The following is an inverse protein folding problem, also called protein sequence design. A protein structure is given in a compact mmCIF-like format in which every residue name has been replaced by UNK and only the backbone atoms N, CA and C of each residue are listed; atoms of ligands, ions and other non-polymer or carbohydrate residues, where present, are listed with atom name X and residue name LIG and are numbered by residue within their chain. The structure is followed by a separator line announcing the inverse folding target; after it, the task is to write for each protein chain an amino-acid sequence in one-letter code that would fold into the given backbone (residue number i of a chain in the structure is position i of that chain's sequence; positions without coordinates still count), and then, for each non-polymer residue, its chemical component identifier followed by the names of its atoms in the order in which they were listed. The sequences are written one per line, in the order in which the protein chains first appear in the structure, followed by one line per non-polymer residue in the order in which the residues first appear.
data_IF_892262129076
#
_entry.id   IF_892262129076
#
_cell.length_a   1.000
_cell.length_b   1.000
_cell.length_c   1.000
_cell.angle_alpha   90.00
_cell.angle_beta   90.00
_cell.angle_gamma   90.00
#
_symmetry.space_group_name_H-M   'P 1'
#
loop_
_entity.id
_entity.type
_entity.pdbx_description
1 polymer ?
#
# COMPACT_ATOMS: atom_id res chain seq x y z
N UNK A 1 25.66 53.78 65.73
CA UNK A 1 25.24 54.64 64.64
C UNK A 1 25.45 53.84 63.61
N UNK A 2 25.21 52.95 62.68
CA UNK A 2 24.95 52.49 61.50
C UNK A 2 24.02 51.85 60.64
N UNK A 3 23.34 52.82 59.52
CA UNK A 3 22.35 52.81 58.79
C UNK A 3 22.51 51.27 57.84
N UNK A 4 21.32 50.81 58.03
CA UNK A 4 20.83 49.70 56.86
C UNK A 4 20.18 50.71 55.90
N UNK A 5 20.61 50.15 54.29
CA UNK A 5 19.92 50.00 53.67
C UNK A 5 19.29 49.10 52.80
N UNK A 6 18.13 49.05 52.65
CA UNK A 6 17.44 47.86 52.10
C UNK A 6 16.92 47.39 50.63
N UNK A 7 17.84 46.60 49.69
CA UNK A 7 17.14 46.54 48.24
C UNK A 7 16.38 45.07 48.14
N UNK A 8 15.27 44.92 47.63
CA UNK A 8 14.59 44.03 46.63
C UNK A 8 14.64 44.72 45.63
N UNK A 9 13.78 44.12 44.45
CA UNK A 9 13.60 42.84 43.91
C UNK A 9 14.13 42.41 42.88
N UNK A 10 14.60 40.61 42.62
CA UNK A 10 14.33 40.72 40.89
C UNK A 10 13.96 38.80 41.10
N UNK A 11 12.86 38.87 40.65
CA UNK A 11 12.46 37.08 41.04
C UNK A 11 11.28 37.24 40.15
N UNK A 12 10.69 38.10 39.64
CA UNK A 12 9.26 37.63 38.25
C UNK A 12 9.70 38.19 37.31
N UNK A 13 10.49 37.90 36.49
CA UNK A 13 10.91 37.87 35.17
C UNK A 13 10.99 36.44 34.71
N UNK A 14 11.59 35.30 35.50
CA UNK A 14 11.76 34.08 35.20
C UNK A 14 11.06 33.26 34.76
N UNK A 15 9.61 33.68 35.72
CA UNK A 15 8.66 32.80 35.51
C UNK A 15 7.88 32.81 34.17
N UNK A 16 8.02 33.79 33.51
CA UNK A 16 6.62 33.99 32.36
C UNK A 16 7.30 34.01 30.86
N UNK A 17 8.88 33.43 31.00
CA UNK A 17 9.44 32.87 29.53
C UNK A 17 9.34 31.97 30.20
N UNK A 18 9.18 30.59 30.61
CA UNK A 18 9.09 29.18 30.60
C UNK A 18 7.90 28.68 30.18
N UNK A 19 6.60 29.78 30.61
CA UNK A 19 5.53 28.84 30.11
C UNK A 19 4.95 29.50 28.69
N UNK A 20 5.99 30.52 28.30
CA UNK A 20 5.50 30.38 26.76
C UNK A 20 6.01 29.64 26.06
N UNK A 21 7.25 28.95 26.55
CA UNK A 21 8.24 27.93 25.87
C UNK A 21 6.84 27.03 25.54
N UNK A 22 6.87 25.96 26.59
CA UNK A 22 5.88 24.93 27.12
C UNK A 22 4.54 25.31 26.49
N UNK A 23 3.89 26.68 26.23
CA UNK A 23 2.53 27.32 25.06
C UNK A 23 3.11 26.48 23.65
N UNK A 24 4.31 26.97 23.07
CA UNK A 24 4.49 26.63 21.67
C UNK A 24 4.78 24.88 21.33
N UNK A 25 5.41 24.13 21.97
CA UNK A 25 5.50 22.65 22.00
C UNK A 25 4.36 22.09 21.95
N UNK A 26 3.26 22.61 22.95
CA UNK A 26 2.26 21.88 22.24
C UNK A 26 1.22 21.86 21.48
N UNK A 27 1.61 23.09 20.30
CA UNK A 27 0.54 23.07 19.13
C UNK A 27 1.72 22.68 17.90
N UNK A 28 2.89 22.20 17.96
CA UNK A 28 3.92 21.62 16.82
C UNK A 28 3.12 19.72 16.49
N UNK A 29 2.38 19.44 17.44
CA UNK A 29 2.09 18.44 17.25
C UNK A 29 1.26 18.20 15.63
N UNK A 30 1.82 18.65 14.26
CA UNK A 30 1.65 18.39 13.19
C UNK A 30 0.91 16.68 12.58
N UNK A 31 -0.16 16.70 13.34
CA UNK A 31 -0.95 15.50 12.35
C UNK A 31 -0.70 15.66 10.92
N UNK A 32 0.00 14.56 10.51
CA UNK A 32 -0.07 14.46 9.35
C UNK A 32 -1.63 14.91 8.48
N UNK A 33 -1.21 15.73 7.47
CA UNK A 33 -2.72 16.19 6.55
C UNK A 33 -3.48 14.73 6.05
N UNK A 34 -4.79 14.29 6.79
CA UNK A 34 -5.44 13.53 6.25
C UNK A 34 -6.80 13.92 5.92
N UNK A 35 -7.02 12.63 4.94
CA UNK A 35 -8.05 12.45 3.95
C UNK A 35 -9.20 12.57 4.83
N UNK A 36 -9.12 11.30 5.84
CA UNK A 36 -10.37 11.42 7.07
C UNK A 36 -11.09 12.53 7.68
N UNK A 37 -10.35 13.51 7.75
CA UNK A 37 -10.21 14.71 8.42
C UNK A 37 -10.84 16.22 7.24
N UNK A 38 -10.48 15.95 6.13
CA UNK A 38 -10.24 16.78 5.20
C UNK A 38 -10.33 16.58 3.80
N UNK A 39 -9.86 17.36 3.09
CA UNK A 39 -9.93 17.58 1.60
C UNK A 39 -9.01 16.31 0.82
N UNK A 40 -9.75 15.40 0.45
CA UNK A 40 -8.92 14.19 -0.26
C UNK A 40 -8.31 14.10 -1.45
N UNK A 41 -8.80 15.69 -2.55
CA UNK A 41 -7.87 15.97 -3.52
C UNK A 41 -6.88 16.25 -3.61
N UNK A 42 -6.46 17.18 -2.29
CA UNK A 42 -5.22 17.97 -2.02
C UNK A 42 -4.12 17.04 -1.19
N UNK A 43 -4.65 15.62 -1.08
CA UNK A 43 -3.29 15.02 -0.48
C UNK A 43 -3.62 13.48 -1.39
N UNK A 44 -2.39 13.57 -2.65
CA UNK A 44 -2.52 11.88 -3.23
C UNK A 44 -1.24 11.12 -2.90
N UNK A 45 -1.29 10.22 -3.36
CA UNK A 45 -0.31 8.96 -3.11
C UNK A 45 0.84 9.15 -3.87
N UNK A 46 2.16 8.97 -3.17
CA UNK A 46 3.40 9.36 -4.08
C UNK A 46 3.55 9.97 -4.85
N UNK A 47 3.15 11.52 -4.73
CA UNK A 47 2.82 12.54 -5.50
C UNK A 47 4.47 12.84 -6.51
N UNK A 48 5.42 12.80 -6.01
CA UNK A 48 6.35 12.76 -5.96
C UNK A 48 6.97 11.79 -7.29
N UNK A 49 6.46 10.39 -7.62
CA UNK A 49 6.69 9.78 -8.43
C UNK A 49 6.03 10.16 -9.80
N UNK A 50 7.14 10.54 -11.18
CA UNK A 50 7.01 10.37 -12.35
C UNK A 50 7.55 9.32 -13.16
N UNK A 51 6.23 9.36 -13.99
CA UNK A 51 6.58 7.92 -15.33
C UNK A 51 6.23 8.71 -16.62
N UNK A 52 7.30 8.45 -17.89
CA UNK A 52 6.64 8.76 -19.11
C UNK A 52 6.55 7.27 -19.70
N UNK A 53 5.85 7.77 -20.79
CA UNK A 53 5.65 6.23 -21.97
C UNK A 53 5.00 7.60 -23.38
N UNK A 54 5.78 6.37 -24.27
CA UNK A 54 5.34 7.26 -25.83
C UNK A 54 4.06 7.00 -25.90
N UNK A 55 2.66 6.43 -24.95
CA UNK A 55 1.56 6.28 -25.52
C UNK A 55 0.76 6.07 -24.02
N UNK A 56 0.70 7.28 -23.66
CA UNK A 56 -0.27 7.32 -22.31
C UNK A 56 -1.81 7.37 -23.03
N UNK A 57 -2.19 5.97 -22.89
CA UNK A 57 -3.79 5.54 -23.25
C UNK A 57 -4.58 6.66 -22.28
N UNK A 58 -6.12 6.26 -22.67
CA UNK A 58 -7.14 6.95 -21.88
C UNK A 58 -7.56 6.74 -20.83
N UNK A 59 -7.18 7.40 -20.09
CA UNK A 59 -7.73 7.30 -18.62
C UNK A 59 -9.52 6.92 -18.88
N UNK A 60 -9.76 5.88 -18.18
CA UNK A 60 -11.40 5.09 -17.24
C UNK A 60 -11.31 4.93 -16.31
N UNK A 61 -12.28 5.11 -15.07
CA UNK A 61 -12.85 5.18 -14.09
C UNK A 61 -14.45 4.97 -14.38
N UNK A 62 -14.59 3.89 -13.94
CA UNK A 62 -16.33 3.28 -14.26
C UNK A 62 -16.92 2.42 -13.61
N UNK A 63 -17.66 1.61 -13.96
CA UNK A 63 -17.90 -0.16 -13.82
C UNK A 63 -17.76 -0.31 -14.94
N UNK A 64 -17.60 -2.18 -14.31
CA UNK A 64 -16.59 -3.06 -15.68
C UNK A 64 -17.47 -3.11 -16.74
N UNK A 65 -18.86 -3.72 -16.44
CA UNK A 65 -19.91 -3.90 -17.58
C UNK A 65 -19.90 -2.06 -18.87
N UNK A 66 -19.42 -1.37 -18.66
CA UNK A 66 -19.38 -0.20 -18.61
C UNK A 66 -17.90 0.05 -19.83
N UNK A 67 -17.02 -0.85 -18.94
CA UNK A 67 -15.50 -0.48 -19.57
C UNK A 67 -15.35 -0.80 -20.67
N UNK A 68 -14.45 -0.07 -21.97
CA UNK A 68 -13.96 0.10 -22.82
C UNK A 68 -13.48 -2.08 -23.20
N UNK A 69 -12.92 -2.70 -23.99
CA UNK A 69 -12.34 -3.94 -23.97
C UNK A 69 -11.06 -3.67 -24.15
N UNK A 70 -10.54 -2.68 -24.83
CA UNK A 70 -9.27 -2.47 -24.57
C UNK A 70 -8.80 -2.62 -23.18
N UNK A 71 -9.22 -2.20 -22.16
CA UNK A 71 -9.06 -1.51 -20.78
C UNK A 71 -9.17 -3.40 -19.95
N UNK A 72 -10.43 -4.26 -20.25
CA UNK A 72 -10.03 -4.92 -19.70
C UNK A 72 -9.31 -6.02 -19.30
N UNK A 73 -9.05 -6.69 -18.09
CA UNK A 73 -8.43 -7.97 -17.65
C UNK A 73 -8.29 -9.20 -18.30
N UNK A 74 -8.09 -9.86 -19.09
CA UNK A 74 -8.17 -11.35 -19.32
C UNK A 74 -7.70 -11.90 -17.99
N UNK A 75 -8.63 -13.03 -17.98
CA UNK A 75 -8.71 -13.71 -16.58
C UNK A 75 -9.25 -13.04 -14.89
N UNK A 76 -9.35 -11.65 -15.59
CA UNK A 76 -9.72 -11.33 -14.41
C UNK A 76 -11.18 -11.80 -13.41
N UNK A 77 -11.64 -11.72 -12.28
CA UNK A 77 -12.78 -12.20 -11.94
C UNK A 77 -13.82 -11.03 -11.22
N UNK A 78 -13.47 -10.24 -11.98
CA UNK A 78 -14.82 -8.86 -12.09
C UNK A 78 -15.85 -9.11 -12.32
N UNK A 79 -16.80 -8.54 -11.62
CA UNK A 79 -18.46 -8.41 -11.88
C UNK A 79 -18.53 -7.39 -12.60
N UNK A 80 -19.60 -7.25 -13.35
CA UNK A 80 -20.67 -5.90 -14.04
C UNK A 80 -20.51 -4.87 -13.08
N UNK A 81 -20.71 -5.04 -12.06
CA UNK A 81 -20.38 -3.62 -10.76
C UNK A 81 -19.61 -3.05 -10.20
N UNK A 82 -18.38 -4.03 -10.64
CA UNK A 82 -17.46 -3.46 -9.71
C UNK A 82 -16.49 -2.77 -10.69
N UNK A 83 -15.23 -1.83 -9.83
CA UNK A 83 -15.41 -0.34 -10.70
C UNK A 83 -13.49 -1.07 -11.42
N UNK A 84 -13.59 -0.39 -12.71
CA UNK A 84 -12.35 -0.25 -13.28
C UNK A 84 -11.90 1.01 -12.90
N UNK A 85 -10.53 0.85 -13.16
CA UNK A 85 -9.77 2.00 -13.35
C UNK A 85 -8.44 1.71 -14.12
N UNK A 86 -8.67 2.58 -15.18
CA UNK A 86 -7.24 2.59 -16.13
C UNK A 86 -6.58 3.61 -16.80
N UNK A 87 -5.25 3.48 -17.26
CA UNK A 87 -4.86 4.83 -17.79
C UNK A 87 -4.18 4.05 -19.79
N UNK A 88 -4.77 2.99 -19.68
CA UNK A 88 -4.41 2.06 -20.76
C UNK A 88 -3.08 1.58 -21.10
N UNK A 89 -2.23 2.08 -20.00
CA UNK A 89 -0.95 1.13 -19.22
C UNK A 89 -1.40 -0.34 -18.25
N UNK A 90 -2.11 0.32 -17.72
CA UNK A 90 -2.47 -0.24 -16.39
C UNK A 90 -3.82 -0.40 -16.44
N UNK A 91 -4.28 -1.33 -15.70
CA UNK A 91 -5.60 -1.72 -14.94
C UNK A 91 -5.59 -2.02 -14.41
N UNK A 92 -6.55 -1.94 -13.06
CA UNK A 92 -7.39 -2.21 -11.56
C UNK A 92 -8.69 -2.39 -11.53
N UNK A 93 -8.95 -3.70 -11.16
CA UNK A 93 -10.59 -3.82 -10.27
C UNK A 93 -10.68 -3.22 -9.10
N UNK A 94 -11.68 -3.31 -8.64
CA UNK A 94 -12.08 -2.71 -7.31
C UNK A 94 -12.98 -3.61 -7.18
N UNK A 95 -13.62 -4.45 -6.18
CA UNK A 95 -14.90 -4.99 -6.20
C UNK A 95 -15.88 -4.11 -5.16
N UNK A 96 -17.01 -4.15 -5.73
CA UNK A 96 -18.35 -3.44 -5.58
C UNK A 96 -18.46 -3.80 -3.69
N UNK A 97 -18.96 -2.95 -3.17
CA UNK A 97 -18.72 -3.09 -1.53
C UNK A 97 -20.09 -3.97 -1.19
N UNK A 98 -20.84 -4.53 -1.87
CA UNK A 98 -21.92 -5.49 -1.33
C UNK A 98 -21.58 -6.60 -2.24
N UNK A 99 -20.04 -6.80 -2.81
CA UNK A 99 -19.75 -8.13 -3.47
C UNK A 99 -18.47 -8.52 -3.06
N UNK A 100 -18.25 -8.53 -2.06
CA UNK A 100 -16.87 -9.00 -1.20
C UNK A 100 -16.18 -9.97 -1.80
N UNK A 101 -15.04 -9.64 -2.33
CA UNK A 101 -14.23 -10.87 -2.82
C UNK A 101 -13.62 -11.79 -1.22
N UNK A 102 -13.54 -13.26 -1.17
CA UNK A 102 -12.70 -13.96 0.10
C UNK A 102 -12.61 -13.76 1.14
N UNK A 103 -11.81 -13.05 2.06
CA UNK A 103 -11.62 -13.08 3.33
C UNK A 103 -11.70 -11.39 3.76
N UNK A 104 -12.36 -10.56 2.37
CA UNK A 104 -12.61 -9.16 2.99
C UNK A 104 -13.94 -9.04 3.52
N UNK A 105 -14.32 -8.20 4.50
CA UNK A 105 -15.51 -8.27 5.29
C UNK A 105 -16.56 -7.70 4.05
N UNK A 106 -16.13 -6.65 3.66
CA UNK A 106 -16.60 -6.14 2.40
C UNK A 106 -16.24 -5.73 0.98
N UNK A 107 -16.44 -5.28 -0.31
CA UNK A 107 -16.06 -4.71 -1.21
C UNK A 107 -15.04 -3.55 -1.01
N UNK A 108 -14.50 -2.99 -1.75
CA UNK A 108 -13.76 -1.80 -2.19
C UNK A 108 -12.27 -2.23 -1.82
N UNK A 109 -11.95 -3.47 -2.34
CA UNK A 109 -10.83 -3.95 -2.34
C UNK A 109 -10.14 -4.39 -3.72
N UNK A 110 -8.76 -4.30 -4.31
CA UNK A 110 -7.96 -4.76 -5.89
C UNK A 110 -8.14 -6.21 -5.73
N UNK A 111 -9.52 -6.62 -6.62
CA UNK A 111 -9.36 -8.30 -7.06
C UNK A 111 -9.01 -8.71 -8.42
N UNK A 112 -8.34 -7.23 -9.27
CA UNK A 112 -7.37 -7.82 -10.50
C UNK A 112 -6.75 -6.78 -10.99
N UNK A 113 -5.11 -6.56 -11.11
CA UNK A 113 -4.19 -6.16 -11.42
C UNK A 113 -3.47 -6.56 -12.32
N UNK A 114 -3.28 -6.09 -13.69
CA UNK A 114 -2.51 -6.24 -14.61
C UNK A 114 -2.35 -5.01 -15.61
N UNK A 115 -1.67 -5.58 -16.47
CA UNK A 115 -0.78 -4.48 -18.02
C UNK A 115 -2.77 -4.19 -18.33
N UNK A 116 -3.10 -3.06 -19.25
CA UNK A 116 -4.30 -3.04 -19.76
C UNK A 116 -4.03 -4.13 -20.75
N UNK A 117 -5.42 -4.75 -21.08
CA UNK A 117 -5.55 -5.62 -22.07
C UNK A 117 -4.82 -7.00 -22.21
N UNK A 118 -3.86 -6.71 -20.83
CA UNK A 118 -3.20 -7.82 -19.81
C UNK A 118 -3.83 -9.18 -19.64
N UNK A 119 -3.17 -10.21 -18.81
CA UNK A 119 -3.84 -11.03 -17.87
C UNK A 119 -3.40 -10.99 -16.65
N UNK A 120 -4.38 -10.95 -15.90
CA UNK A 120 -4.16 -10.91 -14.42
C UNK A 120 -4.48 -12.91 -13.96
N UNK A 121 -3.89 -12.57 -12.94
CA UNK A 121 -3.39 -13.87 -11.73
C UNK A 121 -4.06 -13.35 -10.43
N UNK A 122 -3.96 -12.28 -9.96
CA UNK A 122 -4.11 -11.98 -8.19
C UNK A 122 -5.30 -12.38 -8.18
N UNK A 123 -5.80 -12.54 -6.31
CA UNK A 123 -6.87 -13.29 -6.11
C UNK A 123 -7.80 -11.78 -5.60
N UNK A 124 -6.64 -11.12 -4.53
CA UNK A 124 -7.20 -10.17 -3.65
C UNK A 124 -6.01 -9.41 -3.10
N UNK A 125 -6.60 -7.75 -2.77
CA UNK A 125 -5.30 -6.93 -2.13
C UNK A 125 -6.41 -6.25 -1.08
N UNK A 126 -6.29 -6.92 0.03
CA UNK A 126 -7.46 -6.15 0.68
C UNK A 126 -6.53 -5.35 2.04
N UNK A 127 -7.34 -4.95 2.80
CA UNK A 127 -6.43 -3.58 4.15
C UNK A 127 -6.50 -4.14 5.15
N UNK A 128 -5.64 -3.96 6.13
CA UNK A 128 -6.03 -4.27 7.54
C UNK A 128 -5.51 -3.30 8.82
N UNK A 129 -5.50 -3.46 9.62
CA UNK A 129 -4.94 -2.74 11.46
C UNK A 129 -4.14 -3.70 11.78
N UNK A 130 -4.28 -4.88 11.81
CA UNK A 130 -3.74 -6.05 12.75
C UNK A 130 -4.31 -7.27 12.29
N UNK A 131 -4.04 -8.30 13.25
CA UNK A 131 -4.10 -9.34 13.03
C UNK A 131 -5.49 -10.27 12.93
N UNK A 132 -6.68 -9.30 13.96
CA UNK A 132 -7.39 -9.52 14.35
C UNK A 132 -8.68 -9.92 13.47
N UNK A 133 -9.69 -10.42 13.15
CA UNK A 133 -11.09 -10.33 12.44
C UNK A 133 -11.24 -8.99 12.31
N UNK A 134 -11.68 -8.11 13.73
CA UNK A 134 -12.08 -6.90 13.80
C UNK A 134 -11.24 -5.86 13.33
N UNK A 135 -9.69 -6.36 12.95
CA UNK A 135 -8.95 -5.07 11.95
C UNK A 135 -9.29 -4.93 10.88
N UNK A 136 -9.74 -5.92 9.98
CA UNK A 136 -9.49 -5.84 8.64
C UNK A 136 -10.77 -4.25 8.35
N UNK A 137 -10.39 -3.81 7.19
CA UNK A 137 -11.02 -2.68 6.75
C UNK A 137 -12.29 -2.94 5.81
N UNK A 138 -13.31 -2.73 6.81
CA UNK A 138 -14.68 -2.77 6.28
C UNK A 138 -14.95 -1.58 5.77
N UNK A 139 -15.19 -1.36 4.57
CA UNK A 139 -15.73 -0.56 3.79
C UNK A 139 -17.18 0.00 3.47
N UNK A 140 -18.01 1.15 3.25
CA UNK A 140 -19.64 1.32 3.44
C UNK A 140 -19.80 2.12 1.90
N UNK A 141 -18.72 2.49 1.37
CA UNK A 141 -18.90 3.33 0.42
C UNK A 141 -17.52 3.58 -0.95
N UNK A 142 -17.79 3.66 -1.95
CA UNK A 142 -16.86 4.34 -3.29
C UNK A 142 -17.26 5.44 -3.67
N UNK A 143 -16.50 6.24 -3.61
CA UNK A 143 -16.46 7.37 -4.34
C UNK A 143 -15.38 7.25 -5.67
N UNK A 144 -16.31 7.40 -6.91
CA UNK A 144 -16.05 8.14 -8.45
C UNK A 144 -15.16 8.93 -7.98
N UNK A 145 -13.87 9.46 -8.77
CA UNK A 145 -12.85 11.10 -9.15
C UNK A 145 -12.59 11.13 -10.41
N UNK A 146 -13.08 11.05 -11.43
CA UNK A 146 -12.57 11.42 -12.38
C UNK A 146 -12.28 12.79 -12.97
N UNK A 147 -10.60 13.03 -13.75
CA UNK A 147 -10.21 14.51 -13.87
C UNK A 147 -9.20 14.46 -14.77
N UNK A 148 -9.72 13.36 -15.58
CA UNK A 148 -9.08 12.87 -17.09
C UNK A 148 -8.70 14.71 -17.60
N UNK A 149 -7.95 14.75 -18.12
CA UNK A 149 -7.06 13.96 -18.92
C UNK A 149 -5.44 13.79 -17.54
N UNK A 150 -5.88 14.36 -16.25
CA UNK A 150 -5.13 14.31 -15.15
C UNK A 150 -4.48 12.64 -14.46
N UNK A 151 -5.87 12.41 -14.34
CA UNK A 151 -5.99 11.45 -13.30
C UNK A 151 -7.42 11.07 -13.23
N UNK A 152 -7.14 9.43 -12.45
CA UNK A 152 -8.58 9.25 -12.13
C UNK A 152 -8.65 8.13 -10.80
N UNK A 153 -8.89 8.33 -9.73
CA UNK A 153 -9.31 7.24 -8.73
C UNK A 153 -10.70 6.68 -8.27
N UNK A 154 -10.52 6.22 -7.13
CA UNK A 154 -12.23 5.30 -6.57
C UNK A 154 -11.03 5.37 -4.82
N UNK A 155 -12.15 6.59 -4.05
CA UNK A 155 -11.93 6.43 -2.38
C UNK A 155 -13.43 5.27 -2.06
N UNK A 156 -12.77 4.46 -1.47
CA UNK A 156 -12.84 3.45 -0.47
C UNK A 156 -13.21 4.21 1.09
N UNK A 157 -14.42 4.25 1.66
CA UNK A 157 -14.37 4.92 2.81
C UNK A 157 -15.25 3.82 4.15
N UNK A 158 -15.27 3.70 5.12
CA UNK A 158 -15.28 2.75 5.94
C UNK A 158 -15.24 3.38 7.51
N UNK A 159 -14.97 1.67 7.79
CA UNK A 159 -14.33 1.51 9.56
C UNK A 159 -13.31 0.11 9.15
N UNK A 160 -12.91 -0.20 10.64
CA UNK A 160 -12.60 -1.46 11.21
C UNK A 160 -13.91 -2.47 11.24
N UNK A 161 -14.01 -3.82 10.62
CA UNK A 161 -15.03 -4.46 11.13
C UNK A 161 -15.30 -4.33 12.79
N UNK A 162 -16.47 -4.74 13.01
CA UNK A 162 -16.92 -4.05 14.61
C UNK A 162 -16.51 -3.53 14.89
N UNK A 163 -15.75 -2.14 14.12
CA UNK A 163 -15.36 -0.89 15.52
C UNK A 163 -16.23 0.23 14.32
N UNK A 164 -16.53 0.79 14.16
CA UNK A 164 -17.43 1.87 13.73
C UNK A 164 -16.64 3.47 14.01
N UNK A 165 -15.71 2.85 15.22
CA UNK A 165 -15.16 4.58 15.98
C UNK A 165 -13.82 4.37 15.52
N UNK A 166 -13.28 3.65 14.62
CA UNK A 166 -12.35 3.66 13.42
C UNK A 166 -12.39 3.57 12.59
N UNK A 167 -12.32 5.17 12.19
CA UNK A 167 -12.77 5.40 10.57
C UNK A 167 -11.53 4.96 9.60
N UNK A 168 -11.53 4.54 8.76
CA UNK A 168 -10.88 4.33 7.43
C UNK A 168 -11.06 4.66 6.43
N UNK A 169 -9.88 5.22 5.55
CA UNK A 169 -10.13 5.25 3.85
C UNK A 169 -9.02 4.51 3.19
N UNK A 170 -9.06 4.16 1.93
CA UNK A 170 -8.29 3.83 0.64
C UNK A 170 -8.61 4.35 -0.50
N UNK A 171 -7.76 5.17 -0.90
CA UNK A 171 -7.60 5.87 -2.57
C UNK A 171 -6.55 5.08 -2.98
N UNK A 172 -7.49 4.59 -4.16
CA UNK A 172 -6.35 4.12 -5.38
C UNK A 172 -6.53 5.41 -6.68
N UNK A 173 -5.55 5.19 -7.21
CA UNK A 173 -5.50 6.65 -8.24
C UNK A 173 -4.61 5.92 -9.46
N UNK A 174 -4.70 6.17 -10.66
CA UNK A 174 -3.68 6.25 -11.53
C UNK A 174 -3.85 7.30 -12.30
N UNK A 175 -2.42 7.70 -12.72
CA UNK A 175 -2.27 9.14 -13.62
C UNK A 175 -1.85 8.80 -15.05
N UNK A 176 -1.73 9.19 -15.96
CA UNK A 176 -1.10 9.03 -17.08
C UNK A 176 0.64 8.05 -17.42
N UNK A 177 0.65 7.20 -17.90
CA UNK A 177 1.94 6.81 -17.55
C UNK A 177 2.58 5.75 -16.58
N UNK A 178 1.57 6.12 -15.44
CA UNK A 178 2.13 5.24 -14.28
C UNK A 178 1.92 3.56 -14.34
N UNK A 179 3.22 2.83 -13.76
CA UNK A 179 2.77 1.10 -14.47
C UNK A 179 2.07 0.66 -13.29
N UNK A 180 1.74 1.22 -12.64
CA UNK A 180 1.05 0.59 -10.92
C UNK A 180 -0.12 1.41 -10.71
N UNK A 181 -1.32 0.64 -9.75
CA UNK A 181 -1.92 1.87 -9.03
C UNK A 181 -1.20 2.79 -7.84
N UNK A 182 -1.58 3.97 -7.76
CA UNK A 182 -0.42 4.46 -6.40
C UNK A 182 -2.20 4.02 -5.41
N UNK A 183 -1.66 3.67 -3.97
CA UNK A 183 -2.14 3.57 -3.15
C UNK A 183 -2.02 4.46 -1.62
N UNK A 184 -3.26 5.71 -0.90
CA UNK A 184 -3.17 5.52 -0.02
C UNK A 184 -4.16 4.96 1.09
N UNK A 185 -3.97 4.53 2.07
CA UNK A 185 -4.68 3.86 2.94
C UNK A 185 -4.43 5.19 4.04
N UNK A 186 -5.29 5.25 4.86
CA UNK A 186 -5.82 5.69 6.46
C UNK A 186 -6.42 4.94 7.45
N UNK A 187 -5.91 5.32 8.35
CA UNK A 187 -6.55 4.39 9.61
C UNK A 187 -6.67 5.94 10.71
N UNK A 188 -8.03 6.29 11.14
CA UNK A 188 -7.89 6.74 12.67
C UNK A 188 -8.69 6.60 13.73
N UNK A 189 -7.67 6.60 14.79
CA UNK A 189 -8.38 6.23 15.85
C UNK A 189 -9.41 7.29 16.87
N UNK A 190 -10.86 7.10 16.36
CA UNK A 190 -11.75 7.47 17.13
C UNK A 190 -12.04 6.78 18.42
N UNK A 191 -11.82 6.39 18.79
CA UNK A 191 -11.92 5.14 20.25
C UNK A 191 -11.05 6.02 21.27
N UNK A 192 -11.47 5.84 22.65
CA UNK A 192 -10.78 6.66 23.89
C UNK A 192 -9.70 5.62 24.46
N UNK A 193 -9.20 4.69 23.54
CA UNK A 193 -8.17 3.65 23.95
C UNK A 193 -6.94 3.79 23.17
N UNK A 194 -5.97 3.78 23.40
CA UNK A 194 -4.62 3.50 23.23
C UNK A 194 -4.37 2.28 22.40
N UNK A 195 -4.60 2.14 21.08
CA UNK A 195 -4.44 0.71 20.30
C UNK A 195 -3.02 0.34 19.61
N UNK A 196 -2.67 -1.03 19.35
CA UNK A 196 -1.24 -0.78 19.07
C UNK A 196 -1.76 -1.48 17.26
N UNK A 197 -1.60 -0.85 16.30
CA UNK A 197 -1.88 -0.83 14.96
C UNK A 197 -0.91 -1.12 13.96
N UNK A 198 -1.37 -1.24 12.95
CA UNK A 198 -0.81 -0.97 11.52
C UNK A 198 -1.61 -0.98 10.46
N UNK A 199 -1.10 -0.38 9.41
CA UNK A 199 -2.00 -0.56 8.24
C UNK A 199 -1.13 -0.94 7.21
N UNK A 200 -1.73 -1.94 6.48
CA UNK A 200 -1.09 -2.71 5.49
C UNK A 200 -2.28 -3.58 4.61
N UNK A 201 -1.32 -4.01 3.34
CA UNK A 201 -1.78 -4.59 2.18
C UNK A 201 -1.87 -6.12 2.71
N UNK A 202 -2.78 -6.78 2.50
CA UNK A 202 -2.85 -8.24 2.42
C UNK A 202 -3.08 -9.05 1.17
N UNK A 203 -2.12 -9.22 0.22
CA UNK A 203 -2.21 -9.71 -0.96
C UNK A 203 -2.72 -11.39 -0.44
N UNK A 204 -3.82 -11.95 -1.03
CA UNK A 204 -4.36 -13.13 -1.03
C UNK A 204 -3.43 -13.79 -2.54
N UNK A 205 -2.36 -14.73 -2.07
CA UNK A 205 -1.92 -15.36 -3.35
C UNK A 205 -2.24 -16.64 -4.10
N UNK A 206 -3.00 -17.37 -2.66
CA UNK A 206 -3.75 -18.37 -3.04
C UNK A 206 -2.83 -19.46 -3.26
N UNK A 207 -2.11 -19.70 -3.23
CA UNK A 207 -0.39 -20.85 -2.87
C UNK A 207 0.38 -21.18 -3.80
N UNK A 208 -0.62 -21.50 -4.73
CA UNK A 208 -0.22 -21.96 -6.21
C UNK A 208 -0.72 -20.85 -7.67
N UNK A 209 -1.19 -20.13 -7.30
CA UNK A 209 -1.62 -19.05 -7.91
C UNK A 209 -0.26 -18.04 -8.48
N UNK A 210 -0.24 -17.53 -7.49
CA UNK A 210 1.31 -16.26 -7.63
C UNK A 210 2.23 -17.33 -6.36
N UNK A 211 3.28 -16.73 -6.69
CA UNK A 211 4.24 -17.38 -5.68
C UNK A 211 4.67 -15.91 -5.14
N UNK A 212 5.05 -15.73 -4.00
CA UNK A 212 5.54 -14.56 -3.58
C UNK A 212 7.10 -14.49 -3.32
N UNK A 213 7.21 -13.23 -3.26
CA UNK A 213 8.84 -12.95 -3.41
C UNK A 213 9.04 -11.96 -1.97
N UNK A 214 10.03 -12.10 -1.18
CA UNK A 214 10.55 -11.57 0.14
C UNK A 214 11.50 -10.77 0.13
N UNK A 215 11.87 -9.60 -0.33
CA UNK A 215 12.81 -8.67 -0.49
C UNK A 215 13.77 -8.61 0.91
N UNK A 216 13.66 -9.69 1.78
CA UNK A 216 14.12 -9.90 3.15
C UNK A 216 15.97 -10.84 2.94
N UNK A 217 17.01 -10.48 3.57
CA UNK A 217 18.26 -11.09 3.69
C UNK A 217 18.17 -12.56 3.60
N UNK A 218 17.90 -13.48 2.83
CA UNK A 218 18.50 -15.15 2.63
C UNK A 218 16.77 -15.57 2.32
N UNK A 219 15.50 -14.64 1.96
CA UNK A 219 14.27 -15.25 1.83
C UNK A 219 14.07 -15.86 0.42
N UNK A 220 13.58 -14.83 -0.06
CA UNK A 220 13.27 -14.76 -1.97
C UNK A 220 12.01 -15.45 -2.36
N UNK A 221 12.25 -16.58 -2.28
CA UNK A 221 10.91 -17.83 -2.75
C UNK A 221 10.28 -18.37 -1.30
N UNK A 222 11.66 -18.43 -0.13
CA UNK A 222 11.70 -19.03 0.87
C UNK A 222 10.75 -18.52 1.81
N UNK A 223 9.73 -18.72 2.04
CA UNK A 223 8.72 -18.57 3.03
C UNK A 223 8.40 -19.06 4.59
N UNK A 224 8.56 -18.53 5.78
CA UNK A 224 8.39 -19.25 6.76
C UNK A 224 7.19 -20.45 6.83
N UNK A 225 7.10 -20.93 7.67
CA UNK A 225 6.04 -20.92 8.25
C UNK A 225 4.60 -20.43 8.75
N UNK A 226 3.72 -20.14 8.65
CA UNK A 226 2.87 -19.25 9.19
C UNK A 226 2.11 -19.83 10.49
N UNK A 227 3.49 -19.77 11.75
CA UNK A 227 2.90 -19.82 12.98
C UNK A 227 2.04 -18.68 13.61
N UNK A 228 1.03 -19.13 14.11
CA UNK A 228 -0.10 -18.40 14.49
C UNK A 228 -0.42 -17.94 15.94
N UNK A 229 0.91 -18.65 16.70
CA UNK A 229 0.96 -18.71 18.04
C UNK A 229 2.22 -17.78 18.37
N UNK A 230 3.03 -17.53 17.28
CA UNK A 230 4.28 -16.79 17.37
C UNK A 230 4.56 -15.82 16.66
N UNK A 231 2.93 -15.01 15.69
CA UNK A 231 3.24 -14.06 14.99
C UNK A 231 3.93 -13.12 15.01
N UNK A 232 3.95 -12.92 16.66
CA UNK A 232 5.45 -11.73 16.08
C UNK A 232 6.65 -11.85 15.66
N UNK A 233 7.26 -13.21 16.03
CA UNK A 233 8.27 -13.80 15.33
C UNK A 233 8.65 -13.46 13.90
N UNK A 234 7.17 -13.16 12.82
CA UNK A 234 7.25 -13.98 11.90
C UNK A 234 6.60 -12.29 10.96
N UNK A 235 7.14 -11.47 11.76
CA UNK A 235 7.02 -9.90 11.16
C UNK A 235 8.74 -9.80 11.27
N UNK A 236 8.82 -9.23 9.77
CA UNK A 236 10.12 -9.25 8.92
C UNK A 236 10.08 -7.82 8.66
N UNK A 237 11.18 -7.26 8.14
CA UNK A 237 11.43 -6.16 7.31
C UNK A 237 11.71 -6.01 5.41
N UNK A 238 10.90 -5.26 4.72
CA UNK A 238 11.32 -5.66 3.61
C UNK A 238 11.71 -4.22 2.98
N UNK A 239 12.23 -4.20 1.94
CA UNK A 239 12.27 -3.29 1.25
C UNK A 239 11.42 -2.78 0.14
N UNK A 240 10.59 -4.70 -0.29
CA UNK A 240 9.54 -4.14 -1.05
C UNK A 240 9.02 -5.21 -0.96
N UNK A 241 7.60 -5.57 -1.12
CA UNK A 241 7.14 -7.30 -1.68
C UNK A 241 7.03 -7.28 -3.43
N UNK A 242 6.77 -8.49 -3.91
CA UNK A 242 7.11 -8.86 -4.86
C UNK A 242 6.28 -10.47 -4.98
N UNK A 243 5.67 -10.57 -6.33
CA UNK A 243 5.40 -11.79 -6.32
C UNK A 243 5.20 -12.40 -7.76
N UNK A 244 5.15 -13.58 -8.49
CA UNK A 244 4.81 -13.83 -9.83
C UNK A 244 3.97 -15.02 -9.87
N UNK A 245 2.85 -14.96 -10.68
CA UNK A 245 1.86 -16.06 -11.41
C UNK A 245 2.57 -17.33 -12.04
N UNK A 246 2.46 -17.82 -11.73
CA UNK A 246 3.00 -19.46 -12.52
C UNK A 246 2.56 -19.75 -14.35
N UNK A 247 1.69 -19.07 -15.01
CA UNK A 247 1.33 -18.99 -16.05
C UNK A 247 1.83 -18.25 -16.90
N UNK A 248 2.21 -18.17 -18.43
CA UNK A 248 2.79 -17.89 -19.42
C UNK A 248 2.41 -16.70 -19.25
N UNK A 249 1.68 -15.89 -19.47
CA UNK A 249 1.29 -14.73 -19.98
C UNK A 249 0.51 -13.46 -18.66
N UNK A 250 1.07 -14.19 -17.65
CA UNK A 250 0.68 -13.34 -16.11
C UNK A 250 2.14 -12.06 -15.60
N UNK A 251 1.40 -11.26 -15.08
CA UNK A 251 2.69 -10.67 -14.92
C UNK A 251 2.78 -10.78 -13.80
N UNK A 252 4.23 -10.20 -13.47
CA UNK A 252 4.96 -10.37 -11.79
C UNK A 252 4.35 -9.06 -11.44
N UNK A 253 4.04 -9.00 -9.76
CA UNK A 253 3.25 -8.36 -8.53
C UNK A 253 4.42 -7.52 -8.01
N UNK A 254 4.05 -5.80 -7.73
CA UNK A 254 5.19 -5.82 -6.75
C UNK A 254 4.53 -4.53 -5.89
N UNK A 255 5.15 -4.26 -4.71
CA UNK A 255 4.68 -3.41 -3.69
C UNK A 255 5.56 -2.73 -3.10
N UNK A 256 5.78 -0.99 -3.05
CA UNK A 256 7.40 0.01 -3.01
C UNK A 256 6.04 1.16 -2.10
N UNK A 257 6.48 0.77 -1.09
CA UNK A 257 6.32 2.31 0.44
C UNK A 257 6.83 3.35 -0.63
N UNK A 258 5.91 4.39 -0.34
CA UNK A 258 6.14 5.98 -1.06
C UNK A 258 6.24 7.01 0.08
N UNK A 259 6.32 6.62 1.72
CA UNK A 259 6.53 7.36 2.20
C UNK A 259 7.20 6.45 3.79
N UNK A 260 7.66 5.62 3.57
CA UNK A 260 8.79 4.92 4.49
C UNK A 260 9.89 4.04 3.40
N UNK A 261 10.77 3.41 4.02
CA UNK A 261 12.31 3.36 3.58
C UNK A 261 11.67 1.55 3.61
N UNK A 262 11.04 1.11 4.36
CA UNK A 262 10.29 -0.05 4.46
C UNK A 262 9.29 -0.50 4.92
N UNK A 263 8.86 -1.66 4.55
CA UNK A 263 7.21 -1.96 5.07
C UNK A 263 8.02 -3.40 6.07
N UNK A 264 6.71 -3.01 7.49
CA UNK A 264 7.01 -4.35 7.96
C UNK A 264 5.25 -5.56 7.65
N UNK A 265 5.95 -6.22 8.14
CA UNK A 265 4.83 -7.59 8.12
C UNK A 265 5.52 -9.12 7.62
N UNK A 266 4.18 -9.99 7.27
CA UNK A 266 4.76 -11.41 7.04
C UNK A 266 4.80 -11.41 5.58
N UNK A 267 5.19 -12.66 5.22
CA UNK A 267 5.44 -13.16 4.35
C UNK A 267 5.54 -14.73 4.35
N UNK A 268 4.15 -15.03 3.93
CA UNK A 268 3.62 -16.77 3.62
C UNK A 268 3.75 -17.29 2.08
N UNK A 269 3.05 -18.52 1.87
CA UNK A 269 2.62 -18.74 0.50
C UNK A 269 1.12 -18.55 0.43
N UNK A 270 0.60 -18.35 0.92
CA UNK A 270 -1.14 -18.32 0.88
C UNK A 270 -1.62 -16.43 1.16
N UNK A 271 -0.40 -16.03 1.85
CA UNK A 271 -0.88 -14.56 1.88
C UNK A 271 0.12 -13.40 2.74
N UNK A 272 0.68 -12.39 2.13
CA UNK A 272 1.50 -11.79 2.86
C UNK A 272 0.72 -10.89 3.35
N UNK A 273 1.35 -9.85 4.68
CA UNK A 273 0.70 -8.31 5.12
C UNK A 273 1.90 -7.42 5.02
N UNK A 274 1.91 -6.55 4.14
CA UNK A 274 2.85 -5.62 3.75
C UNK A 274 2.55 -3.78 4.64
N UNK A 275 3.01 -3.30 4.98
CA UNK A 275 2.73 -2.06 5.17
C UNK A 275 3.60 -1.55 6.67
N UNK A 276 2.91 -0.62 7.11
CA UNK A 276 4.00 0.46 8.06
C UNK A 276 4.56 -0.64 9.34
N UNK A 277 5.06 -0.56 10.06
CA UNK A 277 5.94 -0.36 11.54
C UNK A 277 4.61 -0.47 12.75
N UNK A 278 4.64 -1.66 12.94
CA UNK A 278 3.67 -2.27 14.54
C UNK A 278 4.37 -0.90 15.07
N UNK A 279 2.55 0.20 15.87
CA UNK A 279 2.82 1.11 16.62
C UNK A 279 1.45 1.43 17.34
N UNK A 280 1.85 2.32 18.65
CA UNK A 280 0.73 2.80 19.37
C UNK A 280 0.48 4.24 19.16
N UNK A 281 -1.18 3.60 18.70
CA UNK A 281 -2.28 4.93 18.44
C UNK A 281 -3.11 5.41 19.32
N UNK A 282 -2.56 7.01 19.47
CA UNK A 282 -3.21 7.36 20.18
C UNK A 282 -5.25 7.85 19.64
N UNK A 283 -6.23 8.01 20.97
CA UNK A 283 -7.23 8.78 20.27
C UNK A 283 -6.95 10.14 20.00
N UNK A 284 -7.37 10.12 18.42
CA UNK A 284 -7.41 11.08 17.79
C UNK A 284 -6.20 11.27 16.82
N UNK A 285 -5.28 10.12 16.77
CA UNK A 285 -4.33 10.16 15.80
C UNK A 285 -4.70 9.31 14.83
N UNK A 286 -3.87 9.76 13.37
CA UNK A 286 -3.78 8.86 12.02
C UNK A 286 -2.98 8.28 11.56
N UNK A 287 -2.68 6.95 11.03
CA UNK A 287 -1.70 5.86 10.39
C UNK A 287 -2.04 6.24 8.80
N UNK A 288 -1.05 6.58 8.32
CA UNK A 288 -1.28 6.26 6.54
C UNK A 288 0.35 5.57 6.41
N UNK A 289 -0.12 5.09 5.06
CA UNK A 289 0.77 4.22 4.50
C UNK A 289 0.67 4.54 3.00
N UNK A 290 1.53 4.95 1.96
CA UNK A 290 1.15 5.22 0.92
C UNK A 290 2.05 4.61 0.42
N UNK A 291 1.69 3.33 -0.94
CA UNK A 291 2.69 2.35 -1.92
C UNK A 291 2.26 2.72 -3.29
N UNK A 292 2.89 2.13 -4.06
CA UNK A 292 2.53 1.84 -5.33
C UNK A 292 2.36 0.41 -5.23
N UNK A 293 1.47 -0.55 -6.51
CA UNK A 293 1.35 -1.55 -6.66
C UNK A 293 1.59 -1.67 -8.34
N UNK A 294 2.26 -2.70 -8.74
CA UNK A 294 3.09 -2.92 -10.05
C UNK A 294 2.19 -3.83 -10.09
N UNK A 295 1.96 -4.05 -11.81
CA UNK A 295 2.04 -5.19 -12.70
C UNK A 295 3.03 -4.89 -14.08
N UNK A 296 3.62 -6.17 -13.95
CA UNK A 296 4.54 -6.12 -15.01
C UNK A 296 5.12 -6.93 -15.41
N UNK A 297 5.62 -7.59 -16.84
CA UNK A 297 6.35 -8.25 -17.56
C UNK A 297 5.80 -9.74 -17.40
N UNK A 298 4.51 -9.85 -18.46
CA UNK A 298 3.96 -11.14 -18.99
C UNK A 298 4.97 -12.10 -18.87
N UNK A 299 4.77 -13.35 -18.26
CA UNK A 299 5.81 -14.45 -18.58
C UNK A 299 7.22 -14.27 -17.84
N UNK A 300 7.65 -13.31 -17.33
CA UNK A 300 8.73 -12.96 -16.77
C UNK A 300 9.07 -12.94 -15.79
N UNK A 301 8.22 -13.77 -14.73
CA UNK A 301 8.69 -13.97 -12.99
C UNK A 301 8.65 -12.61 -12.84
N UNK A 302 8.63 -12.35 -11.41
CA UNK A 302 8.60 -11.23 -10.76
C UNK A 302 9.81 -9.91 -11.28
N UNK A 303 10.73 -10.32 -11.61
CA UNK A 303 11.94 -9.43 -12.31
C UNK A 303 11.52 -7.93 -12.51
N UNK A 304 10.55 -8.12 -13.55
CA UNK A 304 10.10 -6.52 -13.88
C UNK A 304 9.20 -5.65 -13.08
N UNK A 305 8.34 -6.91 -12.11
CA UNK A 305 7.79 -6.03 -10.72
C UNK A 305 8.84 -5.59 -9.96
N UNK A 306 9.61 -6.16 -9.50
CA UNK A 306 10.66 -5.74 -8.64
C UNK A 306 11.97 -4.76 -9.31
N UNK A 307 11.58 -4.29 -10.71
CA UNK A 307 12.42 -3.52 -11.19
C UNK A 307 12.02 -2.14 -10.75
N UNK A 308 10.44 -2.07 -11.48
CA UNK A 308 9.31 -1.36 -10.70
C UNK A 308 9.65 -0.52 -9.66
N UNK A 309 9.59 -1.75 -8.77
CA UNK A 309 9.80 -1.09 -7.09
C UNK A 309 10.70 -0.41 -6.42
N UNK A 310 11.72 -0.67 -7.39
CA UNK A 310 13.10 -0.59 -7.20
C UNK A 310 13.84 0.58 -7.92
N UNK A 311 12.84 0.95 -8.47
CA UNK A 311 12.59 2.29 -9.55
C UNK A 311 11.86 3.33 -8.42
N UNK A 312 10.63 3.27 -7.74
CA UNK A 312 9.99 3.47 -6.68
C UNK A 312 10.92 4.48 -5.90
N UNK A 313 11.88 3.20 -5.05
CA UNK A 313 12.36 3.38 -4.01
C UNK A 313 13.67 4.68 -4.08
N UNK A 314 14.02 4.24 -5.57
CA UNK A 314 15.24 5.40 -6.47
C UNK A 314 14.68 6.82 -6.58
N UNK A 315 13.32 6.77 -6.99
CA UNK A 315 12.94 7.93 -7.57
C UNK A 315 12.67 8.91 -5.98
N UNK A 316 11.87 8.03 -4.84
CA UNK A 316 11.32 8.86 -3.99
C UNK A 316 12.26 8.73 -2.64
N UNK A 317 13.10 7.26 -2.34
CA UNK A 317 13.91 7.36 -1.12
C UNK A 317 15.13 7.80 -1.67
N UNK A 318 15.65 7.86 -2.18
CA UNK A 318 17.02 7.97 -2.58
C UNK A 318 18.31 7.29 -2.93
N UNK A 319 17.70 5.59 -3.09
CA UNK A 319 18.14 4.52 -3.20
C UNK A 319 18.97 4.68 -4.64
N UNK A 320 20.28 3.71 -4.49
CA UNK A 320 21.33 3.76 -5.42
C UNK A 320 20.65 2.62 -6.05
N UNK A 321 20.43 3.38 -7.83
CA UNK A 321 20.58 2.71 -8.97
C UNK A 321 20.79 1.07 -8.65
N UNK A 322 19.75 0.12 -8.40
CA UNK A 322 20.02 -1.36 -8.86
C UNK A 322 20.66 -1.70 -10.21
N UNK A 323 21.68 -2.47 -9.56
CA UNK A 323 22.92 -3.03 -10.24
C UNK A 323 21.92 -4.13 -11.26
N UNK A 324 22.26 -4.64 -12.42
CA UNK A 324 21.96 -5.44 -13.45
C UNK A 324 22.97 -6.47 -12.87
N UNK A 325 22.41 -7.80 -12.70
CA UNK A 325 23.22 -9.12 -12.99
C UNK A 325 22.57 -9.95 -13.78
N UNK A 326 23.92 -10.46 -14.44
CA UNK A 326 23.60 -11.24 -15.73
C UNK A 326 24.18 -12.44 -15.63
N UNK A 327 24.03 -13.58 -15.94
CA UNK A 327 24.46 -14.76 -15.13
C UNK A 327 23.89 -15.99 -15.79
N UNK A 328 24.02 -17.72 -15.77
CA UNK A 328 23.70 -18.76 -15.95
C UNK A 328 23.53 -19.60 -15.23
N UNK A 329 22.46 -20.39 -14.86
CA UNK A 329 22.19 -20.96 -14.24
C UNK A 329 22.52 -22.45 -14.57
N UNK A 330 23.68 -23.13 -14.01
CA UNK A 330 23.96 -24.54 -14.01
C UNK A 330 23.36 -25.34 -13.38
N UNK A 331 22.50 -25.95 -13.44
CA UNK A 331 22.23 -27.22 -12.93
C UNK A 331 22.85 -28.58 -13.10
N UNK A 332 23.23 -29.41 -11.74
CA UNK A 332 23.97 -30.56 -12.34
C UNK A 332 22.88 -31.55 -12.84
N UNK A 333 22.71 -31.58 -13.87
CA UNK A 333 21.70 -33.17 -14.50
C UNK A 333 20.65 -33.17 -14.43
N UNK A 334 19.67 -31.96 -14.15
CA UNK A 334 18.06 -31.66 -13.81
C UNK A 334 18.41 -30.45 -15.34
N UNK A 335 17.44 -30.48 -15.97
CA UNK A 335 17.48 -29.06 -17.38
C UNK A 335 16.81 -28.25 -16.30
N UNK A 336 17.70 -27.52 -16.36
CA UNK A 336 16.69 -25.62 -15.79
C UNK A 336 15.80 -25.24 -17.26
N UNK A 337 14.61 -25.78 -17.15
CA UNK A 337 13.76 -25.26 -18.13
C UNK A 337 14.07 -23.49 -17.81
N UNK A 338 14.94 -22.76 -18.61
CA UNK A 338 15.04 -21.58 -18.78
C UNK A 338 13.10 -20.52 -18.65
N UNK A 339 12.66 -20.81 -18.25
CA UNK A 339 11.85 -20.66 -17.76
C UNK A 339 12.24 -20.19 -16.78
N UNK A 340 12.25 -18.74 -15.83
CA UNK A 340 12.32 -18.09 -15.02
C UNK A 340 11.32 -18.66 -13.66
N UNK A 341 10.55 -19.78 -13.95
CA UNK A 341 9.21 -20.26 -13.26
C UNK A 341 9.42 -21.46 -12.53
N UNK A 342 10.19 -21.57 -12.05
CA UNK A 342 10.68 -22.68 -10.94
C UNK A 342 11.85 -22.72 -10.25
N UNK A 343 12.55 -21.43 -9.41
CA UNK A 343 13.52 -21.43 -8.89
C UNK A 343 12.40 -21.51 -7.29
#
# INVERSE_FOLDING_TARGET
MTRQTSGRPRAHLAVAAAALIAATVAISGCSRKSCLRGDCEELRACDDLAYECADPGTLYVGPLAGAPAEVRLRRGDGADADLVLSNGVTTVVIDAIDAPHDLAPTGGNIIDLGQAGGADDLNLVYQIAGILPDDAFAYDRLDVVDHAPDYVAVIARGHLDGRPEVEVLTRYELRPCDPGVRVRSELFNGSPDVQAWVVADVPHWGKRSVLPFAAAPGEGYVAPELDLLELGNLYEVFAYGAGAATAVDSPGYGVAACDAKELEGINDLELSALGTARQLVRPGETVVLERVWLAAGAGQGPGPAIDGALAVREQLLGDATPLGVTGHVVADGLDFGGDARRA
#
